data_IF_125391190483
#
_entry.id   IF_125391190483
#
_cell.length_a   1.000
_cell.length_b   1.000
_cell.length_c   1.000
_cell.angle_alpha   90.00
_cell.angle_beta   90.00
_cell.angle_gamma   90.00
#
_symmetry.space_group_name_H-M   'P 1'
#
loop_
_entity.id
_entity.type
_entity.pdbx_description
1 polymer ?
#
# COMPACT_ATOMS: atom_id res chain seq x y z
N UNK A 1 24.88 42.47 6.42
CA UNK A 1 24.33 42.73 7.28
C UNK A 1 22.80 43.37 7.37
N UNK A 2 21.95 43.17 6.34
CA UNK A 2 20.91 43.20 5.69
C UNK A 2 19.85 42.01 5.28
N UNK A 3 19.86 40.64 5.85
CA UNK A 3 19.51 39.72 5.72
C UNK A 3 18.00 38.96 6.35
N UNK A 4 18.24 39.61 7.56
CA UNK A 4 17.63 38.60 8.89
C UNK A 4 16.20 39.21 9.13
N UNK A 5 16.04 40.54 8.53
CA UNK A 5 14.58 41.53 8.92
C UNK A 5 13.10 40.83 7.85
N UNK A 6 13.78 40.18 7.02
CA UNK A 6 12.57 39.87 6.14
C UNK A 6 11.71 38.52 6.76
N UNK A 7 12.80 37.90 6.79
CA UNK A 7 12.01 36.79 7.78
C UNK A 7 10.69 36.87 8.63
N UNK A 8 11.41 38.00 10.00
CA UNK A 8 10.34 37.98 11.14
C UNK A 8 8.91 38.86 10.66
N UNK A 9 8.71 39.36 9.38
CA UNK A 9 7.45 39.63 9.47
C UNK A 9 6.70 38.76 8.62
N UNK A 10 6.88 37.63 7.85
CA UNK A 10 5.63 36.76 7.36
C UNK A 10 5.64 35.86 9.07
N UNK A 11 6.34 35.85 10.13
CA UNK A 11 5.73 34.91 11.15
C UNK A 11 4.66 35.71 11.71
N UNK A 12 4.53 36.89 11.49
CA UNK A 12 3.37 37.02 12.69
C UNK A 12 1.87 37.51 11.98
N UNK A 13 1.80 37.06 10.55
CA UNK A 13 0.75 36.71 9.71
C UNK A 13 -0.07 35.71 9.96
N UNK A 14 0.94 34.29 10.78
CA UNK A 14 -0.08 33.07 10.41
C UNK A 14 -1.24 32.79 11.48
N UNK A 15 -2.13 33.73 11.66
CA UNK A 15 -3.20 33.21 11.83
C UNK A 15 -3.74 32.07 11.42
N UNK A 16 -4.00 30.45 12.59
CA UNK A 16 -4.99 29.83 12.64
C UNK A 16 -5.69 29.82 11.08
N UNK A 17 -4.68 29.29 10.00
CA UNK A 17 -5.34 29.00 8.31
C UNK A 17 -5.04 27.48 8.37
N UNK A 18 -5.84 26.93 7.89
CA UNK A 18 -5.15 25.71 7.01
C UNK A 18 -3.92 25.58 6.15
N UNK A 19 -3.37 24.96 6.64
CA UNK A 19 -1.94 24.44 5.43
C UNK A 19 -2.38 23.73 4.58
N UNK A 20 -2.48 25.04 3.40
CA UNK A 20 -2.63 24.12 2.16
C UNK A 20 -2.02 22.95 1.58
N UNK A 21 -2.69 21.98 1.70
CA UNK A 21 -2.42 20.48 1.00
C UNK A 21 -2.16 20.65 -0.72
N UNK A 22 -0.57 20.84 -0.96
CA UNK A 22 -0.25 20.85 -2.19
C UNK A 22 -0.10 19.72 -2.40
N UNK A 23 -1.19 18.99 -3.27
CA UNK A 23 -0.95 17.77 -4.36
C UNK A 23 -0.20 18.38 -5.02
N UNK A 24 1.39 17.45 -5.12
CA UNK A 24 2.22 17.57 -6.58
C UNK A 24 1.68 16.55 -7.26
N UNK A 25 0.73 16.13 -7.77
CA UNK A 25 0.20 15.11 -8.85
C UNK A 25 1.39 14.60 -9.87
N UNK A 26 2.36 15.14 -9.82
CA UNK A 26 3.38 14.59 -11.05
C UNK A 26 4.46 13.71 -10.43
N UNK A 27 4.13 12.89 -9.16
CA UNK A 27 5.32 12.13 -8.62
C UNK A 27 3.89 10.80 -7.12
N UNK A 28 2.91 11.19 -6.90
CA UNK A 28 2.42 10.52 -6.48
C UNK A 28 2.44 10.59 -5.09
N UNK A 29 3.35 11.51 -4.48
CA UNK A 29 4.09 12.03 -3.22
C UNK A 29 3.00 12.91 -2.27
N UNK A 30 2.05 12.37 -1.16
CA UNK A 30 1.34 13.13 -0.64
C UNK A 30 2.45 13.78 0.83
N UNK A 31 2.45 14.61 0.50
CA UNK A 31 3.08 15.37 1.66
C UNK A 31 1.94 15.67 2.88
N UNK A 32 2.24 15.10 4.02
CA UNK A 32 1.14 15.17 4.72
C UNK A 32 1.36 16.43 6.10
N UNK A 33 2.35 16.52 6.27
CA UNK A 33 2.82 17.71 7.66
C UNK A 33 4.02 18.51 7.52
N UNK A 34 4.27 19.63 7.85
CA UNK A 34 5.21 20.82 8.17
C UNK A 34 5.36 20.79 9.65
N UNK A 35 6.31 19.69 10.04
CA UNK A 35 6.19 20.50 11.68
C UNK A 35 7.16 21.34 11.54
N UNK A 36 7.22 22.71 12.05
CA UNK A 36 8.14 24.02 12.06
C UNK A 36 9.33 23.50 13.01
N UNK A 37 8.69 22.55 13.34
CA UNK A 37 10.41 22.24 14.44
C UNK A 37 11.34 20.93 13.97
N UNK A 38 10.44 19.94 13.38
CA UNK A 38 11.36 19.39 12.31
C UNK A 38 11.43 19.73 10.42
N UNK A 39 12.79 20.40 10.38
CA UNK A 39 13.05 20.63 8.99
C UNK A 39 12.73 19.40 8.09
N UNK A 40 12.13 18.26 8.25
CA UNK A 40 12.45 17.52 7.70
C UNK A 40 10.63 16.91 6.87
N UNK A 41 10.80 17.34 5.68
CA UNK A 41 9.77 17.25 5.17
C UNK A 41 9.46 15.90 5.05
N UNK A 42 8.41 14.96 5.80
CA UNK A 42 8.15 13.86 5.52
C UNK A 42 7.38 13.48 4.22
N UNK A 43 7.53 12.44 3.57
CA UNK A 43 7.20 11.73 2.19
C UNK A 43 6.59 10.62 2.39
N UNK A 44 5.36 10.36 2.11
CA UNK A 44 4.67 9.34 1.91
C UNK A 44 4.77 8.32 0.52
N UNK A 45 4.36 7.37 1.43
CA UNK A 45 4.29 6.61 -0.20
C UNK A 45 3.23 5.56 -0.11
N UNK A 46 2.40 5.14 -1.71
CA UNK A 46 1.61 4.38 -1.80
C UNK A 46 2.03 2.87 -1.70
N UNK A 47 1.13 2.35 -0.73
CA UNK A 47 1.40 0.54 -0.71
C UNK A 47 0.04 -0.37 -0.94
N UNK A 48 0.07 -1.30 -2.57
CA UNK A 48 -1.31 -1.80 -2.79
C UNK A 48 -0.80 -3.47 -3.26
N UNK A 49 -1.21 -4.05 -2.24
CA UNK A 49 -1.62 -5.11 -2.71
C UNK A 49 -2.71 -6.06 -2.58
N UNK A 50 -2.39 -7.15 -3.35
CA UNK A 50 -3.54 -8.00 -3.96
C UNK A 50 -2.84 -9.10 -4.19
N UNK A 51 -4.35 -9.81 -4.35
CA UNK A 51 -3.64 -11.53 -4.58
C UNK A 51 -4.17 -11.88 -5.89
N UNK A 52 -3.34 -12.83 -6.38
CA UNK A 52 -4.34 -13.89 -7.80
C UNK A 52 -3.76 -15.51 -7.98
N UNK A 53 -4.97 -15.90 -8.69
CA UNK A 53 -4.84 -17.66 -8.79
C UNK A 53 -4.00 -17.41 -10.22
N UNK A 54 -2.99 -18.45 -10.49
CA UNK A 54 -1.92 -19.07 -11.19
C UNK A 54 -2.75 -20.08 -12.18
N UNK A 55 -3.17 -19.63 -13.15
CA UNK A 55 -4.27 -20.61 -14.20
C UNK A 55 -5.61 -21.04 -13.93
N UNK A 56 -6.15 -19.73 -13.81
CA UNK A 56 -7.72 -19.44 -12.69
C UNK A 56 -8.21 -20.82 -13.89
N UNK A 57 -9.41 -21.55 -13.64
CA UNK A 57 -10.71 -22.19 -14.36
C UNK A 57 -10.96 -21.91 -15.41
N UNK A 58 -10.99 -22.06 -16.78
CA UNK A 58 -11.76 -21.17 -17.60
C UNK A 58 -13.13 -22.08 -17.30
N UNK A 59 -13.79 -21.33 -16.57
CA UNK A 59 -15.35 -21.76 -16.26
C UNK A 59 -16.19 -21.79 -17.85
N UNK A 60 -16.30 -22.93 -18.37
CA UNK A 60 -17.43 -23.02 -19.24
C UNK A 60 -18.37 -23.42 -18.75
N UNK A 61 -19.30 -22.43 -18.83
CA UNK A 61 -20.49 -22.45 -18.31
C UNK A 61 -21.58 -23.23 -19.44
N UNK A 62 -21.75 -24.58 -18.99
CA UNK A 62 -22.52 -25.39 -19.15
C UNK A 62 -24.31 -25.02 -19.73
N UNK A 63 -24.71 -24.44 -18.76
CA UNK A 63 -25.63 -23.66 -18.35
C UNK A 63 -25.84 -21.95 -18.31
N UNK A 64 -25.97 -21.50 -18.94
CA UNK A 64 -26.33 -19.70 -19.14
C UNK A 64 -27.33 -19.42 -18.07
N UNK A 65 -28.46 -20.55 -17.66
CA UNK A 65 -29.48 -19.61 -16.83
C UNK A 65 -29.58 -19.84 -15.20
N UNK A 66 -28.53 -20.63 -14.81
CA UNK A 66 -28.22 -20.57 -13.57
C UNK A 66 -27.48 -19.87 -12.82
N UNK A 67 -28.00 -18.98 -11.67
CA UNK A 67 -26.90 -18.10 -11.53
C UNK A 67 -26.36 -19.13 -10.25
N UNK A 68 -25.51 -19.85 -10.67
CA UNK A 68 -24.49 -21.05 -8.93
C UNK A 68 -23.83 -19.75 -8.66
N UNK A 69 -24.61 -19.78 -7.52
CA UNK A 69 -23.54 -18.92 -6.00
C UNK A 69 -22.50 -18.76 -6.37
N UNK A 70 -22.06 -17.58 -6.41
CA UNK A 70 -20.24 -17.40 -6.56
C UNK A 70 -19.42 -18.23 -4.88
N UNK A 71 -19.50 -19.23 -5.70
CA UNK A 71 -18.38 -20.05 -4.47
C UNK A 71 -17.01 -19.25 -4.65
N UNK A 72 -16.60 -17.89 -4.11
CA UNK A 72 -15.48 -16.92 -3.88
C UNK A 72 -14.55 -18.48 -3.52
N UNK A 73 -13.81 -19.26 -4.58
CA UNK A 73 -12.89 -19.76 -4.62
C UNK A 73 -11.63 -18.56 -4.32
N UNK A 74 -11.68 -18.21 -2.70
CA UNK A 74 -10.54 -17.69 -2.59
C UNK A 74 -9.00 -18.68 -2.53
N UNK A 75 -8.23 -18.10 -3.26
CA UNK A 75 -6.97 -18.88 -3.04
C UNK A 75 -6.05 -18.69 -2.00
N UNK A 76 -6.10 -17.44 -1.30
CA UNK A 76 -5.57 -16.55 -0.40
C UNK A 76 -5.60 -15.59 0.33
N UNK A 77 -5.23 -14.57 0.80
CA UNK A 77 -5.23 -13.40 1.50
C UNK A 77 -3.94 -12.94 2.02
N UNK A 78 -3.61 -11.72 1.88
CA UNK A 78 -2.32 -10.84 1.82
C UNK A 78 -2.56 -10.17 3.86
N UNK A 79 -1.33 -9.81 3.96
CA UNK A 79 -1.52 -9.54 5.31
C UNK A 79 -0.25 -8.16 5.00
N UNK A 80 -0.31 -7.09 5.72
CA UNK A 80 0.41 -6.00 6.23
C UNK A 80 0.67 -5.93 7.21
N UNK A 81 1.75 -5.82 7.88
CA UNK A 81 2.47 -4.96 9.56
C UNK A 81 3.15 -3.94 8.84
N UNK A 82 2.67 -2.88 9.99
CA UNK A 82 3.57 -1.50 10.27
C UNK A 82 3.52 -0.76 11.25
N UNK A 83 4.42 -0.51 12.20
CA UNK A 83 4.08 0.18 12.97
C UNK A 83 2.98 -0.15 14.20
N UNK A 84 3.24 -1.32 14.19
CA UNK A 84 2.16 -2.26 15.54
C UNK A 84 0.63 -2.20 14.63
N UNK A 85 0.68 -1.93 13.50
CA UNK A 85 -0.46 -1.99 12.94
C UNK A 85 -0.44 -3.56 12.00
N UNK A 86 -1.45 -3.89 12.35
CA UNK A 86 -1.61 -5.07 11.21
C UNK A 86 -3.11 -5.64 10.42
N UNK A 87 -2.83 -5.67 9.60
CA UNK A 87 -3.98 -5.24 8.58
C UNK A 87 -4.15 -6.75 7.72
N UNK A 88 -5.23 -7.39 7.27
CA UNK A 88 -5.56 -8.33 6.32
C UNK A 88 -6.48 -8.32 5.59
N UNK A 89 -6.29 -9.01 4.32
CA UNK A 89 -7.64 -9.09 3.06
C UNK A 89 -7.81 -10.01 2.52
N UNK A 90 -9.16 -9.94 2.04
CA UNK A 90 -9.38 -11.41 1.19
C UNK A 90 -9.33 -10.71 -0.30
N UNK A 91 -9.17 -9.30 -0.41
CA UNK A 91 -8.96 -8.39 -1.71
C UNK A 91 -7.41 -7.68 -1.81
N UNK A 92 -7.76 -6.28 -2.30
CA UNK A 92 -7.26 -5.19 -2.55
C UNK A 92 -7.03 -4.35 -1.23
N UNK A 93 -5.67 -4.36 -0.87
CA UNK A 93 -5.20 -3.35 0.67
C UNK A 93 -4.88 -2.31 0.10
N UNK A 94 -4.84 -0.88 0.19
CA UNK A 94 -4.40 -0.25 -0.06
C UNK A 94 -4.09 1.05 1.02
N UNK A 95 -2.83 1.23 1.52
CA UNK A 95 -2.35 2.17 2.47
C UNK A 95 -1.35 3.41 1.89
N UNK A 96 -1.66 4.35 2.73
CA UNK A 96 -0.23 5.65 2.38
C UNK A 96 0.54 5.66 3.72
N UNK A 97 1.64 5.17 3.85
CA UNK A 97 2.56 4.91 4.65
C UNK A 97 3.53 6.03 4.73
N UNK A 98 4.45 6.32 5.48
CA UNK A 98 5.40 7.25 5.94
C UNK A 98 6.26 6.72 5.53
N UNK A 99 7.37 7.35 4.28
CA UNK A 99 8.52 6.71 3.99
C UNK A 99 9.68 6.62 5.21
N UNK A 100 10.54 5.32 4.72
CA UNK A 100 11.37 4.95 5.70
C UNK A 100 10.92 3.68 6.52
N UNK A 101 9.42 4.00 6.56
CA UNK A 101 8.82 2.66 7.52
C UNK A 101 9.52 1.15 7.32
N UNK A 102 9.31 0.51 7.87
CA UNK A 102 9.82 -0.87 8.06
C UNK A 102 8.55 -1.43 7.69
N UNK A 103 7.66 -2.12 6.84
CA UNK A 103 6.56 -3.06 6.66
C UNK A 103 7.18 -4.36 6.43
N UNK A 104 6.53 -5.04 6.70
CA UNK A 104 6.25 -6.68 6.48
C UNK A 104 4.81 -6.80 5.77
N UNK A 105 5.04 -7.97 4.54
CA UNK A 105 4.02 -8.17 3.73
C UNK A 105 4.03 -9.75 3.52
N UNK A 106 2.94 -10.54 3.87
CA UNK A 106 3.02 -11.64 3.77
C UNK A 106 1.60 -12.10 3.17
N UNK A 107 1.66 -13.43 2.34
CA UNK A 107 0.78 -14.53 1.84
C UNK A 107 0.44 -15.32 2.46
N UNK A 108 -0.70 -15.47 3.13
CA UNK A 108 -1.34 -16.94 3.55
C UNK A 108 -2.47 -17.42 2.41
N UNK A 109 -2.00 -19.12 2.20
CA UNK A 109 -2.99 -19.42 1.24
C UNK A 109 -4.09 -20.26 1.71
N UNK A 110 -5.14 -20.29 0.80
CA UNK A 110 -6.32 -21.34 1.59
C UNK A 110 -5.89 -22.83 1.13
N UNK A 111 -7.14 -23.33 1.78
CA UNK A 111 -7.24 -24.97 1.73
C UNK A 111 -6.94 -25.20 0.00
N UNK A 112 -6.22 -26.15 0.09
CA UNK A 112 -5.86 -26.50 -1.91
C UNK A 112 -4.79 -25.65 -2.29
N UNK A 113 -4.58 -24.94 -2.04
CA UNK A 113 -3.47 -23.40 -2.68
C UNK A 113 -2.06 -23.61 -2.03
N UNK A 114 -1.22 -23.17 -2.81
CA UNK A 114 -0.02 -22.61 -1.87
C UNK A 114 0.83 -21.52 -2.45
N UNK A 115 1.40 -20.85 -1.72
CA UNK A 115 1.62 -19.35 -2.50
C UNK A 115 2.98 -19.51 -3.18
N UNK A 116 2.58 -19.21 -4.89
CA UNK A 116 3.49 -19.06 -5.41
C UNK A 116 5.13 -18.33 -5.38
N UNK A 117 4.98 -16.73 -5.25
CA UNK A 117 5.40 -15.88 -5.45
C UNK A 117 5.15 -14.85 -5.36
N UNK A 118 5.88 -13.70 -5.26
CA UNK A 118 5.10 -12.16 -5.30
C UNK A 118 5.28 -11.73 -6.93
N UNK A 119 4.63 -10.98 -7.29
CA UNK A 119 4.64 -10.12 -8.72
C UNK A 119 6.35 -9.71 -9.66
N UNK A 120 6.86 -9.44 -8.39
CA UNK A 120 7.83 -9.00 -9.03
C UNK A 120 8.91 -10.13 -8.32
N UNK A 121 8.57 -11.46 -8.44
CA UNK A 121 9.16 -12.63 -8.65
C UNK A 121 10.12 -13.37 -7.39
N UNK A 122 9.18 -12.09 -6.46
CA UNK A 122 10.33 -13.00 -4.94
C UNK A 122 9.72 -13.88 -4.55
N UNK A 123 10.42 -14.97 -4.12
CA UNK A 123 9.03 -16.50 -3.73
C UNK A 123 9.48 -16.56 -1.73
N UNK A 124 10.58 -15.54 -1.47
CA UNK A 124 10.22 -15.88 -0.01
C UNK A 124 8.66 -15.03 0.36
N UNK A 125 8.14 -15.61 1.37
CA UNK A 125 7.04 -15.22 2.40
C UNK A 125 7.43 -15.43 4.16
N UNK A 126 7.32 -14.80 4.62
CA UNK A 126 6.45 -13.32 4.69
C UNK A 126 7.83 -12.57 3.77
N UNK A 127 7.85 -11.30 3.73
CA UNK A 127 9.07 -10.50 3.14
C UNK A 127 8.90 -9.00 3.81
N UNK A 128 10.40 -8.51 4.02
CA UNK A 128 10.35 -7.14 4.73
C UNK A 128 11.54 -6.02 4.18
N UNK A 129 10.60 -4.63 4.15
CA UNK A 129 11.49 -3.69 3.29
C UNK A 129 11.30 -2.30 4.24
N UNK A 130 12.19 -1.47 3.53
CA UNK A 130 11.67 0.34 3.51
C UNK A 130 10.48 0.32 2.92
N UNK A 131 10.09 0.89 3.37
CA UNK A 131 8.78 1.77 2.02
C UNK A 131 9.61 2.67 1.31
N UNK A 132 10.18 3.17 0.21
CA UNK A 132 11.43 4.50 -0.14
C UNK A 132 10.40 4.81 -1.01
N UNK A 133 9.55 4.17 -1.61
CA UNK A 133 8.42 4.45 -2.97
C UNK A 133 7.21 3.81 -2.93
N UNK A 134 6.40 4.09 -4.26
CA UNK A 134 5.14 3.34 -4.14
C UNK A 134 5.42 1.95 -4.98
N UNK A 135 4.59 0.97 -3.72
CA UNK A 135 4.97 0.32 -4.27
C UNK A 135 3.31 -0.82 -4.72
N UNK A 136 3.57 -1.64 -5.52
CA UNK A 136 1.98 -2.56 -5.86
C UNK A 136 3.02 -3.73 -5.98
N UNK A 137 2.26 -4.79 -4.93
CA UNK A 137 2.39 -6.83 -4.88
C UNK A 137 1.07 -7.46 -5.35
N UNK A 138 1.58 -8.12 -5.85
CA UNK A 138 0.33 -9.15 -5.91
C UNK A 138 0.90 -10.30 -5.69
N UNK A 139 0.53 -11.34 -4.76
CA UNK A 139 0.76 -12.82 -4.40
C UNK A 139 0.21 -13.45 -5.16
N UNK A 140 0.67 -14.76 -5.80
CA UNK A 140 0.74 -15.76 -6.60
C UNK A 140 0.22 -16.86 -5.92
N UNK A 141 -1.24 -17.37 -5.73
CA UNK A 141 -1.45 -18.80 -5.84
C UNK A 141 -1.88 -19.27 -6.59
N UNK A 142 -0.93 -20.91 -6.48
CA UNK A 142 -1.29 -22.46 -7.33
C UNK A 142 -2.41 -23.18 -6.46
N UNK A 143 -2.81 -23.79 -7.35
CA UNK A 143 -3.74 -24.90 -7.03
C UNK A 143 -2.56 -26.41 -6.42
N UNK A 144 -2.76 -26.90 -5.62
CA UNK A 144 -2.21 -28.36 -5.13
C UNK A 144 -2.16 -29.67 -6.05
#
# INVERSE_FOLDING_TARGET
MKKICICLLFVLSCTKGELPVTNNSDTGKTIIAWDPTESNLQVTYDLTLNWVRLNPPVWTNPNPGMHNGYGFNVAGWVNLEYNNTYIWGLGLIERTILGGTDVIVSATPAEGFTFHEWSNGITANPITFKLNSDIELTAIFKSD
#
